data_IF_001019750606
#
_entry.id   IF_001019750606
#
_cell.length_a   1.000
_cell.length_b   1.000
_cell.length_c   1.000
_cell.angle_alpha   90.00
_cell.angle_beta   90.00
_cell.angle_gamma   90.00
#
_symmetry.space_group_name_H-M   'P 1'
#
loop_
_entity.id
_entity.type
_entity.pdbx_description
1 polymer ?
#
# COMPACT_ATOMS: atom_id res chain seq x y z
N UNK A 1 -16.05 4.53 -3.71
CA UNK A 1 -16.86 3.47 -3.24
C UNK A 1 -15.77 3.00 -2.40
N UNK A 2 -16.72 2.23 -1.11
CA UNK A 2 -16.21 1.98 -0.07
C UNK A 2 -16.06 0.20 -0.23
N UNK A 3 -14.56 -0.90 0.07
CA UNK A 3 -14.71 -1.91 0.28
C UNK A 3 -15.05 -2.23 1.55
N UNK A 4 -16.02 -3.39 1.99
CA UNK A 4 -16.02 -4.09 2.89
C UNK A 4 -14.88 -4.35 3.72
N UNK A 5 -14.91 -4.28 4.83
CA UNK A 5 -13.80 -5.06 5.88
C UNK A 5 -13.13 -6.31 5.55
N UNK A 6 -14.17 -6.88 5.80
CA UNK A 6 -14.25 -8.65 5.24
C UNK A 6 -13.85 -8.87 3.81
N UNK A 7 -14.03 -8.06 2.97
CA UNK A 7 -13.80 -8.79 1.09
C UNK A 7 -12.26 -8.14 1.42
N UNK A 8 -11.86 -7.28 1.65
CA UNK A 8 -10.24 -6.59 1.96
C UNK A 8 -9.66 -7.53 2.63
N UNK A 9 -10.23 -7.96 3.78
CA UNK A 9 -9.19 -8.74 4.80
C UNK A 9 -8.73 -10.63 3.96
N UNK A 10 -9.97 -10.75 3.22
CA UNK A 10 -10.38 -12.35 2.75
C UNK A 10 -9.51 -12.08 1.41
N UNK A 11 -9.43 -11.32 0.68
CA UNK A 11 -8.20 -10.81 -0.15
C UNK A 11 -6.62 -10.68 0.12
N UNK A 12 -6.23 -10.47 1.40
CA UNK A 12 -5.14 -10.06 1.74
C UNK A 12 -4.76 -11.90 1.92
N UNK A 13 -5.98 -12.33 3.12
CA UNK A 13 -5.68 -13.76 3.03
C UNK A 13 -5.20 -15.07 2.12
N UNK A 14 -5.79 -14.69 1.05
CA UNK A 14 -5.71 -15.09 0.00
C UNK A 14 -4.45 -14.82 -0.87
N UNK A 15 -3.52 -14.04 -0.23
CA UNK A 15 -2.13 -13.79 -0.94
C UNK A 15 -2.03 -12.25 -1.57
N UNK A 16 -3.12 -11.47 -1.72
CA UNK A 16 -3.43 -10.42 -1.92
C UNK A 16 -2.51 -9.22 -1.27
N UNK A 17 -2.35 -7.80 -1.74
CA UNK A 17 -1.42 -7.29 -1.01
C UNK A 17 -2.37 -5.62 -1.59
N UNK A 18 -2.18 -4.83 -0.87
CA UNK A 18 -2.10 -3.36 -0.68
C UNK A 18 -0.94 -2.62 -1.22
N UNK A 19 -1.28 -1.86 -2.42
CA UNK A 19 -0.22 -1.12 -3.05
C UNK A 19 -0.36 0.45 -2.79
N UNK A 20 0.49 1.20 -2.32
CA UNK A 20 0.39 2.77 -2.37
C UNK A 20 1.42 2.95 -2.81
N UNK A 21 0.61 4.04 -3.39
CA UNK A 21 1.51 5.22 -4.33
C UNK A 21 2.15 6.57 -3.99
N UNK A 22 3.19 6.91 -4.24
CA UNK A 22 2.83 8.83 -4.50
C UNK A 22 3.79 9.49 -5.34
N UNK A 23 4.16 10.51 -5.50
CA UNK A 23 4.72 10.98 -6.35
C UNK A 23 5.25 12.55 -5.61
N UNK A 24 6.26 13.28 -5.87
CA UNK A 24 7.20 14.41 -5.61
C UNK A 24 8.28 15.05 -6.47
N UNK A 25 7.67 16.20 -6.80
CA UNK A 25 7.84 16.84 -7.79
C UNK A 25 9.50 17.15 -7.48
N UNK A 26 10.09 17.84 -8.80
CA UNK A 26 11.46 17.64 -8.95
C UNK A 26 12.05 19.39 -7.76
N UNK A 27 11.01 20.03 -6.98
CA UNK A 27 11.13 21.15 -6.49
C UNK A 27 11.62 20.49 -5.25
N UNK A 28 10.75 18.97 -4.53
CA UNK A 28 10.64 19.06 -3.74
C UNK A 28 11.56 17.57 -3.43
N UNK A 29 12.71 17.11 -3.99
CA UNK A 29 13.99 16.18 -4.31
C UNK A 29 14.65 16.46 -2.81
N UNK A 30 14.50 15.03 -2.77
CA UNK A 30 15.49 15.24 -0.96
C UNK A 30 14.45 15.17 0.02
N UNK A 31 12.90 15.69 0.31
CA UNK A 31 12.38 16.12 1.76
C UNK A 31 11.99 14.36 1.90
N UNK A 32 11.59 14.06 3.13
CA UNK A 32 10.90 13.32 3.27
C UNK A 32 9.80 12.85 2.49
N UNK A 33 9.26 11.17 2.32
CA UNK A 33 7.70 11.13 1.14
C UNK A 33 6.89 11.27 1.89
N UNK A 34 5.44 11.70 1.09
CA UNK A 34 4.69 12.01 1.88
C UNK A 34 4.22 11.00 2.40
N UNK A 35 3.36 11.54 3.91
CA UNK A 35 2.74 10.59 5.13
C UNK A 35 1.32 10.22 4.47
N UNK A 36 0.77 10.36 3.86
CA UNK A 36 -0.40 10.14 2.89
C UNK A 36 -0.02 10.25 1.86
N UNK A 37 0.13 8.48 1.26
CA UNK A 37 -0.22 8.37 0.01
C UNK A 37 -0.93 8.68 -0.97
N UNK A 38 -0.64 9.12 -2.01
CA UNK A 38 -1.85 9.79 -3.29
C UNK A 38 -2.51 8.78 -3.79
N UNK A 39 -2.09 7.25 -4.05
CA UNK A 39 -3.15 6.42 -4.66
C UNK A 39 -2.85 5.34 -3.52
N UNK A 40 -4.20 4.35 -3.64
CA UNK A 40 -4.05 2.83 -2.43
C UNK A 40 -4.85 2.40 -3.61
N UNK A 41 -4.52 0.66 -3.89
CA UNK A 41 -5.37 -0.27 -4.44
C UNK A 41 -4.84 -1.40 -3.92
N UNK A 42 -5.53 -2.45 -3.45
CA UNK A 42 -5.73 -3.69 -3.16
C UNK A 42 -5.77 -4.53 -4.69
N UNK A 43 -4.77 -5.28 -4.82
CA UNK A 43 -4.34 -6.31 -5.59
C UNK A 43 -5.23 -7.72 -5.05
N UNK A 44 -5.65 -8.28 -5.74
CA UNK A 44 -6.53 -9.83 -5.47
C UNK A 44 -5.74 -10.76 -6.50
N UNK A 45 -5.33 -11.90 -5.91
CA UNK A 45 -4.89 -12.91 -6.43
C UNK A 45 -5.75 -13.52 -7.85
N UNK A 46 -5.13 -13.50 -8.86
CA UNK A 46 -6.08 -14.19 -10.07
C UNK A 46 -6.99 -13.22 -10.92
N UNK A 47 -7.20 -11.99 -10.39
CA UNK A 47 -8.10 -10.36 -11.04
C UNK A 47 -6.81 -10.31 -11.87
N UNK A 48 -7.15 -9.48 -12.71
CA UNK A 48 -6.60 -8.77 -13.72
C UNK A 48 -6.79 -7.51 -13.46
N UNK A 49 -7.22 -6.70 -12.47
CA UNK A 49 -7.59 -5.26 -11.88
C UNK A 49 -7.26 -5.12 -10.48
N UNK A 50 -7.07 -3.98 -10.32
CA UNK A 50 -6.26 -3.37 -9.20
C UNK A 50 -7.67 -2.61 -8.39
N UNK A 51 -8.43 -2.83 -7.25
CA UNK A 51 -9.48 -2.46 -6.84
C UNK A 51 -9.31 -1.15 -5.87
N UNK A 52 -9.68 0.31 -6.51
CA UNK A 52 -9.07 1.27 -5.93
C UNK A 52 -9.35 1.66 -4.57
N UNK A 53 -8.73 1.97 -3.06
CA UNK A 53 -8.98 2.23 -2.33
C UNK A 53 -8.85 3.27 -1.48
N UNK A 54 -10.15 3.79 -0.58
CA UNK A 54 -10.18 5.03 -0.24
C UNK A 54 -8.73 4.90 1.07
N UNK A 55 -8.04 6.28 1.43
CA UNK A 55 -7.53 6.16 2.73
C UNK A 55 -8.31 5.98 3.86
N UNK A 56 -9.26 5.73 3.86
CA UNK A 56 -10.17 4.98 5.50
C UNK A 56 -10.13 3.26 5.41
N UNK A 57 -10.44 2.95 4.03
CA UNK A 57 -10.14 1.35 3.50
C UNK A 57 -8.91 1.17 3.92
N UNK A 58 -7.90 1.90 3.79
CA UNK A 58 -6.12 1.43 4.08
C UNK A 58 -6.20 1.78 6.12
N UNK A 59 -6.86 2.63 6.44
CA UNK A 59 -6.68 2.99 7.74
C UNK A 59 -7.38 1.71 8.93
N UNK A 60 -8.20 1.20 8.17
CA UNK A 60 -9.01 -0.13 8.96
C UNK A 60 -8.35 -1.24 8.39
N UNK A 61 -7.54 -1.17 7.52
CA UNK A 61 -6.56 -2.52 7.00
C UNK A 61 -5.13 -2.30 7.68
N UNK A 62 -4.47 -1.08 8.39
CA UNK A 62 -3.26 -1.27 9.08
C UNK A 62 -3.05 -2.20 9.91
N UNK A 63 -4.12 -2.39 11.02
CA UNK A 63 -4.00 -3.33 12.20
C UNK A 63 -3.63 -4.33 11.30
N UNK A 64 -3.75 -5.12 10.50
CA UNK A 64 -3.21 -6.45 9.85
C UNK A 64 -2.03 -6.32 8.99
N UNK A 65 -1.42 -5.53 8.26
CA UNK A 65 -0.90 -5.41 7.54
C UNK A 65 0.53 -4.91 7.38
N UNK A 66 1.63 -5.37 7.22
CA UNK A 66 3.19 -4.58 7.60
C UNK A 66 3.48 -4.03 6.06
N UNK A 67 4.18 -3.38 6.14
CA UNK A 67 4.74 -3.17 5.24
C UNK A 67 5.77 -4.16 4.54
N UNK A 68 5.73 -4.74 3.37
CA UNK A 68 6.58 -5.65 3.42
C UNK A 68 7.86 -5.03 2.29
N UNK A 69 7.65 -4.10 1.32
CA UNK A 69 8.19 -3.78 0.32
C UNK A 69 8.12 -2.09 0.34
N UNK A 70 9.06 -1.55 -0.05
CA UNK A 70 9.19 0.06 -0.38
C UNK A 70 9.96 -0.10 -1.63
N UNK A 71 9.55 1.19 -2.35
CA UNK A 71 10.19 1.43 -3.58
C UNK A 71 9.98 2.84 -4.48
N UNK A 72 10.93 3.12 -4.80
CA UNK A 72 11.37 4.55 -5.15
C UNK A 72 11.63 4.28 -6.58
N UNK A 73 11.54 5.14 -7.55
CA UNK A 73 12.01 5.12 -9.12
C UNK A 73 11.45 7.06 -9.49
N UNK A 74 12.78 7.52 -10.03
CA UNK A 74 12.74 8.58 -10.82
C UNK A 74 13.01 8.85 -11.63
N UNK A 75 11.40 9.27 -12.46
CA UNK A 75 11.46 9.44 -14.26
C UNK A 75 11.17 10.87 -14.29
N UNK A 76 12.07 11.56 -14.89
CA UNK A 76 13.01 12.87 -15.33
C UNK A 76 13.08 13.49 -14.36
N UNK A 77 12.08 14.49 -13.94
CA UNK A 77 12.17 15.49 -12.88
C UNK A 77 11.36 14.63 -11.50
N UNK A 78 10.57 14.29 -11.72
CA UNK A 78 10.05 13.88 -10.79
C UNK A 78 10.08 12.42 -9.93
N UNK A 79 10.49 12.26 -8.92
CA UNK A 79 10.32 11.42 -8.49
C UNK A 79 9.00 10.02 -7.94
N UNK A 80 8.67 9.16 -7.80
CA UNK A 80 8.01 8.43 -7.49
C UNK A 80 8.28 7.41 -6.47
N UNK A 81 7.39 7.08 -5.64
CA UNK A 81 7.66 5.06 -5.01
C UNK A 81 6.24 5.32 -4.28
N UNK A 82 6.22 3.62 -3.50
CA UNK A 82 5.17 3.45 -2.83
C UNK A 82 5.81 2.21 -1.99
N UNK A 83 4.79 1.62 -1.33
CA UNK A 83 5.26 0.43 -0.48
C UNK A 83 3.82 -0.66 -0.74
N UNK A 84 4.37 -1.53 -0.59
CA UNK A 84 3.69 -2.88 -0.48
C UNK A 84 3.40 -3.65 0.77
N UNK A 85 1.79 -3.55 1.40
CA UNK A 85 1.52 -3.87 2.75
C UNK A 85 1.05 -4.94 2.65
N UNK A 86 1.59 -6.20 3.09
CA UNK A 86 0.53 -7.70 2.94
C UNK A 86 0.75 -8.24 4.84
N UNK A 87 -0.39 -8.88 4.65
CA UNK A 87 -1.08 -9.52 5.58
C UNK A 87 0.16 -10.24 6.42
N UNK A 88 0.20 -9.58 7.95
CA UNK A 88 1.28 -9.95 8.42
C UNK A 88 1.29 -11.46 9.60
N UNK A 89 2.23 -11.94 9.14
CA UNK A 89 2.15 -13.47 9.67
C UNK A 89 3.06 -13.70 11.28
N UNK A 90 2.44 -14.67 11.44
CA UNK A 90 3.04 -14.85 13.28
C UNK A 90 4.24 -14.37 13.10
N UNK A 91 5.36 -15.00 12.26
CA UNK A 91 6.93 -14.50 12.32
C UNK A 91 6.96 -12.92 12.38
N UNK A 92 6.44 -12.24 11.95
CA UNK A 92 6.52 -10.40 12.71
C UNK A 92 5.95 -10.22 14.15
N UNK A 93 5.72 -11.21 14.79
CA UNK A 93 5.64 -10.63 15.96
C UNK A 93 6.48 -10.91 16.95
N UNK A 94 7.76 -11.63 16.56
CA UNK A 94 8.85 -11.89 17.42
C UNK A 94 9.70 -10.84 17.30
N UNK A 95 9.43 -9.22 17.58
CA UNK A 95 10.49 -8.30 17.63
C UNK A 95 9.67 -7.04 18.28
N UNK A 96 9.98 -7.65 19.73
CA UNK A 96 9.76 -6.58 20.63
C UNK A 96 10.66 -6.36 21.71
#
# INVERSE_FOLDING_TARGET
MRISEQVLLSSLRQGGCVRSFWRRSARLAGTPPPVVPEGLVLETPGESGDTPLSHVDFVVAQKWVVCAETWTQTVGGTEFGGAVWRLRTDRDNTTS
#
